data_IF_374112872942
#
_entry.id   IF_374112872942
#
_cell.length_a   1.000
_cell.length_b   1.000
_cell.length_c   1.000
_cell.angle_alpha   90.00
_cell.angle_beta   90.00
_cell.angle_gamma   90.00
#
_symmetry.space_group_name_H-M   'P 1'
#
loop_
_entity.id
_entity.type
_entity.pdbx_description
1 polymer ?
#
# COMPACT_ATOMS: atom_id res chain seq x y z
N UNK A 1 -1.37 -9.67 5.65
CA UNK A 1 -2.86 -10.04 5.96
C UNK A 1 -4.26 -9.81 5.38
N UNK A 2 -3.68 -9.17 4.09
CA UNK A 2 -5.21 -8.28 3.13
C UNK A 2 -6.80 -9.07 3.33
N UNK A 3 -6.61 -10.15 3.64
CA UNK A 3 -8.24 -10.71 4.21
C UNK A 3 -8.73 -10.16 5.09
N UNK A 4 -7.91 -10.07 6.50
CA UNK A 4 -8.73 -9.79 7.46
C UNK A 4 -8.77 -8.47 7.20
N UNK A 5 -8.00 -7.66 7.08
CA UNK A 5 -8.37 -6.00 6.60
C UNK A 5 -9.56 -5.70 5.74
N UNK A 6 -9.65 -6.59 4.29
CA UNK A 6 -11.38 -5.96 4.08
C UNK A 6 -12.03 -6.57 4.17
N UNK A 7 -12.18 -7.53 5.41
CA UNK A 7 -13.30 -8.12 6.36
C UNK A 7 -13.63 -6.52 7.60
N UNK A 8 -12.40 -6.55 8.21
CA UNK A 8 -12.36 -5.40 9.24
C UNK A 8 -13.29 -4.33 8.26
N UNK A 9 -12.59 -3.59 7.42
CA UNK A 9 -13.86 -2.29 6.52
C UNK A 9 -14.82 -2.37 6.40
N UNK A 10 -15.22 -3.49 6.60
CA UNK A 10 -16.96 -3.71 6.20
C UNK A 10 -17.60 -3.56 7.65
N UNK A 11 -16.81 -3.33 8.59
CA UNK A 11 -17.93 -3.49 9.84
C UNK A 11 -17.36 -2.38 10.73
N UNK A 12 -15.91 -2.16 10.68
CA UNK A 12 -15.79 -0.65 10.92
C UNK A 12 -15.18 0.30 10.54
N UNK A 13 -14.94 1.73 10.74
CA UNK A 13 -14.57 2.66 9.91
C UNK A 13 -13.06 3.02 9.56
N UNK A 14 -12.82 3.19 8.64
CA UNK A 14 -11.10 2.95 7.93
C UNK A 14 -10.47 3.62 9.03
N UNK A 15 -10.85 4.74 9.84
CA UNK A 15 -10.13 5.72 10.56
C UNK A 15 -9.69 5.51 11.86
N UNK A 16 -10.91 4.40 12.35
CA UNK A 16 -10.68 3.88 13.60
C UNK A 16 -9.56 2.36 13.29
N UNK A 17 -9.77 1.78 12.49
CA UNK A 17 -8.43 1.09 12.09
C UNK A 17 -7.52 1.17 12.51
N UNK A 18 -6.97 2.49 11.37
CA UNK A 18 -5.37 2.98 11.04
C UNK A 18 -5.50 3.99 12.58
N UNK A 19 -6.18 4.45 13.09
CA UNK A 19 -6.13 4.78 14.74
C UNK A 19 -5.40 3.92 15.58
N UNK A 20 -6.16 2.80 15.75
CA UNK A 20 -5.74 1.79 16.70
C UNK A 20 -4.66 1.24 16.43
N UNK A 21 -4.52 1.09 14.49
CA UNK A 21 -3.46 -0.02 14.39
C UNK A 21 -1.25 0.73 14.58
N UNK A 22 -1.98 2.38 14.54
CA UNK A 22 -0.69 2.98 14.41
C UNK A 22 -0.49 3.06 16.08
N UNK A 23 -1.33 3.19 17.50
CA UNK A 23 -1.05 3.23 18.60
C UNK A 23 -0.52 1.96 18.79
N UNK A 24 -0.94 1.09 18.39
CA UNK A 24 -0.58 -0.63 18.84
C UNK A 24 0.95 -0.36 18.48
N UNK A 25 0.96 -0.17 17.21
CA UNK A 25 2.19 -0.06 16.27
C UNK A 25 3.35 0.70 17.48
N UNK A 26 2.97 1.91 17.74
CA UNK A 26 3.80 3.18 18.71
C UNK A 26 4.25 2.28 20.10
N UNK A 27 3.09 2.10 20.76
CA UNK A 27 3.30 1.30 21.86
C UNK A 27 4.70 0.26 22.02
N UNK A 28 4.54 -0.59 21.06
CA UNK A 28 5.51 -1.55 20.35
C UNK A 28 6.68 -1.03 20.36
N UNK A 29 6.65 -0.04 19.56
CA UNK A 29 7.95 0.73 19.37
C UNK A 29 8.95 1.51 19.71
N UNK A 30 7.89 1.98 20.75
CA UNK A 30 8.36 3.08 22.08
C UNK A 30 9.83 1.96 22.56
N UNK A 31 9.52 1.06 23.36
CA UNK A 31 10.75 0.34 23.95
C UNK A 31 12.17 -0.05 23.38
N UNK A 32 11.81 0.05 21.62
CA UNK A 32 12.91 -0.69 21.08
C UNK A 32 13.25 1.03 20.54
N UNK A 33 12.96 2.31 20.62
CA UNK A 33 13.13 3.26 20.12
C UNK A 33 14.41 4.21 20.75
N UNK A 34 14.53 4.27 22.15
CA UNK A 34 15.47 4.80 23.10
C UNK A 34 14.90 5.80 22.63
N UNK A 35 13.42 6.18 23.77
CA UNK A 35 12.62 7.28 23.74
C UNK A 35 13.74 8.86 24.09
N UNK A 36 14.59 8.77 25.13
CA UNK A 36 15.72 9.40 25.31
C UNK A 36 16.08 10.12 24.35
N UNK A 37 16.93 9.57 23.37
CA UNK A 37 17.57 10.23 22.57
C UNK A 37 16.36 10.86 21.54
N UNK A 38 15.36 10.53 20.87
CA UNK A 38 14.56 10.79 20.26
C UNK A 38 14.02 11.87 20.94
N UNK A 39 13.65 12.18 22.45
CA UNK A 39 13.22 13.27 23.17
C UNK A 39 14.49 14.95 23.19
N UNK A 40 15.72 14.41 22.79
CA UNK A 40 16.60 15.49 22.41
C UNK A 40 16.79 16.01 21.17
N UNK A 41 16.24 14.28 19.98
CA UNK A 41 16.14 15.15 18.62
C UNK A 41 14.89 16.07 18.57
N UNK A 42 13.90 16.23 18.87
CA UNK A 42 12.35 16.34 19.10
C UNK A 42 12.53 18.00 19.54
N UNK A 43 13.79 18.46 19.80
CA UNK A 43 13.89 20.02 19.91
C UNK A 43 14.03 20.56 19.24
N UNK A 44 15.13 20.34 18.29
CA UNK A 44 15.07 20.99 16.62
C UNK A 44 13.80 20.44 16.19
N UNK A 45 13.24 22.65 15.64
CA UNK A 45 12.24 21.88 14.61
C UNK A 45 12.11 21.30 13.34
N UNK A 46 13.27 21.69 12.84
CA UNK A 46 13.50 21.11 11.35
C UNK A 46 13.28 19.60 11.39
N UNK A 47 14.07 18.63 12.72
CA UNK A 47 13.89 17.35 12.41
C UNK A 47 12.13 16.82 12.73
N UNK A 48 11.82 17.38 13.91
CA UNK A 48 10.41 17.35 14.36
C UNK A 48 9.54 17.49 13.05
N UNK A 49 9.83 18.46 12.17
CA UNK A 49 8.83 18.94 11.42
C UNK A 49 9.00 17.61 9.93
N UNK A 50 10.35 16.91 10.04
CA UNK A 50 11.02 15.56 9.15
C UNK A 50 10.08 14.39 9.73
N UNK A 51 10.02 14.40 11.12
CA UNK A 51 9.32 13.02 11.43
C UNK A 51 8.19 12.80 11.61
N UNK A 52 7.39 14.11 11.39
CA UNK A 52 5.85 14.56 11.32
C UNK A 52 5.94 14.03 9.76
N UNK A 53 6.35 14.67 9.22
CA UNK A 53 6.12 14.35 7.90
C UNK A 53 6.36 12.97 7.14
N UNK A 54 7.41 12.47 7.70
CA UNK A 54 7.45 10.81 7.43
C UNK A 54 6.37 10.32 8.03
N UNK A 55 5.86 10.83 8.93
CA UNK A 55 4.97 9.53 9.69
C UNK A 55 3.54 9.73 9.29
N UNK A 56 3.07 10.96 8.38
CA UNK A 56 2.32 11.24 8.19
C UNK A 56 1.79 10.92 6.54
N UNK A 57 2.60 11.66 6.07
CA UNK A 57 2.92 11.31 4.54
C UNK A 57 2.46 9.97 4.08
N UNK A 58 3.80 9.09 3.88
CA UNK A 58 4.31 7.58 3.60
C UNK A 58 3.32 6.47 4.25
N UNK A 59 3.07 7.18 5.43
CA UNK A 59 1.94 6.17 6.68
C UNK A 59 0.73 6.27 6.76
N UNK A 60 0.05 7.60 7.57
CA UNK A 60 -1.39 7.66 7.17
C UNK A 60 -2.00 7.80 5.92
N UNK A 61 -1.37 8.98 5.23
CA UNK A 61 -2.18 9.43 3.99
C UNK A 61 -1.98 8.09 3.30
N UNK A 62 -1.20 7.58 2.54
CA UNK A 62 -0.80 6.46 2.29
C UNK A 62 -1.93 5.21 3.06
N UNK A 63 -2.39 4.87 4.11
CA UNK A 63 -3.59 3.90 4.38
C UNK A 63 -5.21 4.64 4.14
N UNK A 64 -4.92 5.95 4.16
CA UNK A 64 -6.44 6.66 3.95
C UNK A 64 -6.71 6.85 2.71
N UNK A 65 -5.60 6.41 1.35
CA UNK A 65 -5.99 6.21 0.07
C UNK A 65 -6.08 4.91 0.46
N UNK A 66 -5.55 3.83 0.48
CA UNK A 66 -5.70 2.46 0.34
C UNK A 66 -7.20 2.29 0.88
N UNK A 67 -7.62 2.65 2.06
CA UNK A 67 -8.78 2.36 2.85
C UNK A 67 -9.75 2.80 1.89
N UNK A 68 -9.90 3.93 1.26
CA UNK A 68 -10.44 4.72 0.13
C UNK A 68 -10.80 3.44 -1.22
N UNK A 69 -9.80 3.14 -1.16
CA UNK A 69 -9.81 2.20 -2.63
C UNK A 69 -10.23 1.32 -2.53
N UNK A 70 -10.12 0.58 -1.31
CA UNK A 70 -11.27 -0.84 -1.00
C UNK A 70 -12.70 -0.39 -1.30
N UNK A 71 -12.72 0.67 -0.26
CA UNK A 71 -13.91 1.00 -0.22
C UNK A 71 -14.63 1.31 -1.48
N UNK A 72 -13.91 2.08 -2.57
CA UNK A 72 -14.72 2.22 -4.00
C UNK A 72 -14.39 0.38 -5.17
N UNK A 73 -14.79 -0.61 -4.17
CA UNK A 73 -14.34 -1.50 -4.98
C UNK A 73 -13.08 -2.34 -5.35
N UNK A 74 -12.07 -0.86 -5.14
CA UNK A 74 -10.54 -1.59 -5.56
C UNK A 74 -10.33 -3.28 -5.27
N UNK A 75 -10.19 -4.35 -5.79
CA UNK A 75 -9.66 -5.54 -5.13
C UNK A 75 -8.65 -5.34 -5.01
N UNK A 76 -8.09 -5.99 -3.82
CA UNK A 76 -6.74 -6.49 -2.79
C UNK A 76 -5.82 -6.50 -3.55
N UNK A 77 -6.03 -7.69 -4.40
CA UNK A 77 -5.02 -8.17 -5.31
C UNK A 77 -4.55 -6.63 -6.32
N UNK A 78 -5.31 -6.13 -6.92
CA UNK A 78 -4.47 -4.74 -7.82
C UNK A 78 -3.61 -3.85 -6.48
N UNK A 79 -4.49 -3.73 -5.74
CA UNK A 79 -3.79 -2.84 -5.07
C UNK A 79 -2.47 -3.45 -4.92
N UNK A 80 -2.32 -4.43 -3.92
CA UNK A 80 -1.09 -4.98 -3.92
C UNK A 80 -0.10 -4.98 -4.82
N UNK A 81 -0.67 -5.30 -6.51
CA UNK A 81 0.31 -4.90 -8.05
C UNK A 81 1.11 -3.80 -8.30
N UNK A 82 0.13 -2.60 -7.65
CA UNK A 82 0.50 -1.40 -7.36
C UNK A 82 1.26 -1.05 -6.83
N UNK A 83 1.00 -1.45 -5.58
CA UNK A 83 2.43 -1.22 -4.39
C UNK A 83 3.94 -1.78 -4.94
N UNK A 84 3.83 -3.29 -5.99
CA UNK A 84 5.24 -3.29 -6.04
C UNK A 84 5.45 -2.77 -7.29
N UNK A 85 4.71 -2.09 -8.01
CA UNK A 85 5.52 -0.80 -9.15
C UNK A 85 6.25 0.44 -8.18
N UNK A 86 5.70 0.68 -7.06
CA UNK A 86 6.28 1.95 -6.63
C UNK A 86 6.86 1.83 -5.77
N UNK A 87 7.37 0.19 -5.65
CA UNK A 87 9.13 -0.22 -5.19
C UNK A 87 9.89 -0.47 -6.40
N UNK A 88 9.58 -0.28 -7.35
CA UNK A 88 10.38 -0.19 -8.36
C UNK A 88 11.21 0.97 -8.77
N UNK A 89 9.96 2.17 -8.14
CA UNK A 89 10.23 3.62 -8.62
C UNK A 89 10.88 4.08 -7.14
N UNK A 90 11.09 3.35 -5.94
CA UNK A 90 12.11 3.57 -4.35
C UNK A 90 13.03 3.12 -5.04
N UNK A 91 13.80 2.03 -5.98
CA UNK A 91 14.81 1.78 -6.13
C UNK A 91 15.66 3.01 -7.35
N UNK A 92 14.64 2.96 -8.02
CA UNK A 92 15.57 4.27 -9.08
C UNK A 92 15.62 5.52 -8.62
N UNK A 93 14.84 5.99 -7.08
CA UNK A 93 15.29 7.13 -6.22
C UNK A 93 16.32 6.86 -5.57
N UNK A 94 16.71 5.54 -5.24
CA UNK A 94 17.29 5.41 -3.98
C UNK A 94 19.28 5.54 -4.89
N UNK A 95 18.93 4.62 -6.23
CA UNK A 95 20.15 4.86 -6.83
C UNK A 95 20.76 6.70 -7.34
N UNK A 96 19.36 7.18 -7.78
CA UNK A 96 19.24 8.61 -8.30
C UNK A 96 19.89 9.66 -7.40
N UNK A 97 19.00 9.86 -6.19
CA UNK A 97 18.86 11.01 -5.34
C UNK A 97 20.39 10.72 -3.91
N UNK A 98 20.02 8.94 -3.63
CA UNK A 98 20.84 8.84 -2.50
C UNK A 98 22.20 8.28 -3.02
N UNK A 99 22.84 8.42 -4.34
CA UNK A 99 23.50 8.34 -4.70
C UNK A 99 24.38 6.49 -4.95
N UNK A 100 23.45 5.65 -4.51
CA UNK A 100 23.51 4.24 -4.44
C UNK A 100 24.41 3.39 -5.77
N UNK A 101 25.53 3.02 -5.64
CA UNK A 101 25.92 1.85 -6.64
C UNK A 101 25.32 0.98 -6.93
N UNK A 102 24.85 0.98 -8.67
CA UNK A 102 23.96 0.49 -9.18
C UNK A 102 25.18 -1.03 -9.50
N UNK A 103 24.49 -1.85 -8.71
CA UNK A 103 25.46 -3.40 -8.89
C UNK A 103 24.40 -4.34 -10.23
N UNK A 104 24.85 -4.92 -10.18
CA UNK A 104 24.06 -6.08 -11.43
C UNK A 104 23.09 -7.38 -10.88
N UNK A 105 23.42 -7.09 -9.55
CA UNK A 105 22.16 -7.71 -9.03
C UNK A 105 21.15 -6.50 -8.53
N UNK A 106 21.32 -5.79 -8.27
CA UNK A 106 19.86 -4.38 -8.67
C UNK A 106 19.79 -4.56 -9.65
N UNK A 107 20.29 -4.45 -10.67
CA UNK A 107 19.28 -3.86 -12.01
C UNK A 107 18.81 -5.50 -12.22
N UNK A 108 19.23 -7.22 -11.82
CA UNK A 108 18.36 -8.46 -12.14
C UNK A 108 16.59 -8.23 -11.33
N UNK A 109 17.32 -7.28 -9.78
CA UNK A 109 16.48 -7.88 -9.16
C UNK A 109 14.97 -6.71 -9.68
N UNK A 110 15.49 -5.33 -9.62
CA UNK A 110 14.77 -4.26 -10.58
C UNK A 110 13.84 -5.00 -12.04
N UNK A 111 14.27 -5.67 -12.93
CA UNK A 111 14.01 -6.26 -14.00
C UNK A 111 13.22 -7.44 -13.63
N UNK A 112 13.05 -8.11 -12.63
CA UNK A 112 12.23 -9.23 -12.41
C UNK A 112 11.15 -8.80 -11.31
N UNK A 113 10.76 -7.49 -10.84
CA UNK A 113 9.90 -7.16 -10.38
C UNK A 113 9.41 -6.55 -11.53
N UNK A 114 9.61 -5.76 -12.52
CA UNK A 114 9.31 -5.24 -13.61
C UNK A 114 8.01 -6.42 -14.38
N UNK A 115 9.00 -7.90 -14.42
CA UNK A 115 8.21 -8.74 -15.09
C UNK A 115 6.99 -9.16 -14.11
N UNK A 116 7.17 -9.05 -13.18
CA UNK A 116 6.57 -9.66 -12.43
C UNK A 116 5.27 -9.08 -11.64
N UNK A 117 5.11 -7.67 -11.66
CA UNK A 117 4.29 -6.40 -11.86
C UNK A 117 2.97 -6.78 -13.43
N UNK A 118 3.93 -6.68 -14.51
CA UNK A 118 3.67 -6.60 -15.53
C UNK A 118 2.41 -8.03 -15.81
N UNK A 119 2.91 -9.05 -15.30
CA UNK A 119 2.29 -10.06 -15.26
C UNK A 119 1.36 -10.07 -14.57
N UNK A 120 1.54 -9.43 -13.20
CA UNK A 120 0.21 -9.29 -12.01
C UNK A 120 -0.56 -8.64 -12.85
N UNK A 121 -0.35 -7.67 -13.69
CA UNK A 121 -1.63 -6.87 -14.04
C UNK A 121 -2.50 -7.45 -15.20
N UNK A 122 -1.78 -8.19 -16.14
CA UNK A 122 -2.58 -8.89 -17.13
C UNK A 122 -3.66 -9.84 -16.55
N UNK A 123 -2.94 -10.51 -15.74
CA UNK A 123 -3.73 -11.80 -15.04
C UNK A 123 -4.74 -10.97 -14.15
N UNK A 124 -5.13 -9.45 -13.47
CA UNK A 124 -5.87 -9.25 -12.48
C UNK A 124 -6.66 -8.42 -13.57
N UNK A 125 -6.04 -7.71 -15.07
CA UNK A 125 -7.21 -7.41 -15.92
C UNK A 125 -7.94 -8.49 -16.28
N UNK A 126 -7.39 -9.66 -16.56
CA UNK A 126 -8.46 -10.74 -17.44
C UNK A 126 -9.53 -11.21 -16.24
N UNK A 127 -8.95 -11.28 -14.78
CA UNK A 127 -10.16 -11.55 -14.08
C UNK A 127 -11.37 -11.22 -14.06
N UNK A 128 -10.88 -9.37 -14.02
CA UNK A 128 -11.56 -8.45 -13.90
C UNK A 128 -12.78 -8.13 -14.82
N UNK A 129 -11.71 -8.60 -16.27
CA UNK A 129 -12.86 -9.00 -17.63
C UNK A 129 -14.38 -9.69 -17.47
N UNK A 130 -13.52 -10.68 -17.15
CA UNK A 130 -14.50 -11.97 -17.00
C UNK A 130 -15.51 -12.06 -15.86
N UNK A 131 -15.24 -11.46 -14.70
CA UNK A 131 -16.89 -11.33 -13.87
C UNK A 131 -16.92 -9.93 -14.52
N UNK A 132 -16.85 -9.41 -15.32
CA UNK A 132 -17.81 -7.92 -16.02
C UNK A 132 -18.60 -8.99 -16.87
N UNK A 133 -17.62 -9.58 -17.39
CA UNK A 133 -18.80 -10.23 -18.68
C UNK A 133 -19.70 -11.74 -18.12
N UNK A 134 -19.77 -11.96 -16.97
CA UNK A 134 -20.56 -13.07 -16.49
C UNK A 134 -21.88 -12.05 -15.43
N UNK A 135 -21.25 -11.03 -14.73
CA UNK A 135 -22.62 -10.37 -14.20
C UNK A 135 -23.17 -9.48 -15.45
N UNK A 136 -22.66 -9.40 -16.50
CA UNK A 136 -23.74 -8.86 -17.36
C UNK A 136 -24.10 -9.84 -18.48
N UNK A 137 -24.08 -11.51 -18.67
CA UNK A 137 -24.92 -12.22 -18.91
C UNK A 137 -25.57 -12.83 -17.73
N UNK A 138 -25.83 -12.45 -16.71
CA UNK A 138 -26.59 -12.98 -15.51
C UNK A 138 -27.60 -12.01 -15.32
N UNK A 139 -27.42 -10.68 -15.64
CA UNK A 139 -28.54 -9.36 -16.17
C UNK A 139 -29.48 -9.86 -17.20
N UNK A 140 -28.55 -10.06 -18.21
CA UNK A 140 -29.71 -10.97 -19.00
C UNK A 140 -30.25 -11.88 -19.24
N UNK A 141 -29.50 -12.84 -18.69
CA UNK A 141 -30.90 -13.92 -18.63
C UNK A 141 -31.60 -13.54 -17.62
N UNK A 142 -31.79 -12.79 -16.47
CA UNK A 142 -32.53 -12.43 -15.68
C UNK A 142 -33.97 -11.45 -16.45
N UNK A 143 -33.24 -10.49 -17.35
CA UNK A 143 -34.77 -9.74 -17.89
C UNK A 143 -35.27 -10.79 -19.34
N UNK A 144 -34.66 -11.52 -19.76
CA UNK A 144 -35.32 -12.60 -20.64
C UNK A 144 -36.26 -14.21 -20.28
N UNK A 145 -36.01 -13.86 -18.59
CA UNK A 145 -37.01 -15.10 -17.91
C UNK A 145 -38.49 -14.09 -17.56
N UNK A 146 -39.08 -12.92 -17.89
CA UNK A 146 -40.13 -11.96 -17.38
C UNK A 146 -41.07 -12.14 -18.67
#
# INVERSE_FOLDING_TARGET
MPTISKNALKEFSSSTILVYSFLFGAIFMIPSSRPWEILNYAKDLDVLSCMLMLGIVPAALAYIFYAAGISKGVELSVAGVVASVELVGSVIIGCTILGESFSLGKLFGVMLMLISAVVALNLSYDEIRIFYKSNKLKQIEKTESI
#
